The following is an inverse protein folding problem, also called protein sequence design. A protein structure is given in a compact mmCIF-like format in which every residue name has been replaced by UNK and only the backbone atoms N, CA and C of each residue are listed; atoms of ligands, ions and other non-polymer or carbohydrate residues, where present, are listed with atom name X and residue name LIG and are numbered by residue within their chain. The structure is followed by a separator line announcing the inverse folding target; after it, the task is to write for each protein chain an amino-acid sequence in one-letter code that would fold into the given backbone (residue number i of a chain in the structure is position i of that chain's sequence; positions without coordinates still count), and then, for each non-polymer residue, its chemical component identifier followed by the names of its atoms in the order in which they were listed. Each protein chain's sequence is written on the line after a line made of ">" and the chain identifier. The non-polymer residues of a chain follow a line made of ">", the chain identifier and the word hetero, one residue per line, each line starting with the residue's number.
data_IF_070107622361
#
_entry.id   IF_070107622361
#
_cell.length_a   1.000
_cell.length_b   1.000
_cell.length_c   1.000
_cell.angle_alpha   90.00
_cell.angle_beta   90.00
_cell.angle_gamma   90.00
#
_symmetry.space_group_name_H-M   'P 1'
#
loop_
_entity.id
_entity.type
_entity.pdbx_description
1 polymer ?
#
# COMPACT_ATOMS: atom_id res chain seq x y z
N UNK A 1 17.86 -24.21 6.49
CA UNK A 1 19.17 -24.66 4.97
C UNK A 1 17.87 -24.41 4.05
N UNK A 2 17.71 -23.14 3.21
CA UNK A 2 16.60 -22.57 2.17
C UNK A 2 17.41 -23.21 0.99
N UNK A 3 17.15 -24.47 0.53
CA UNK A 3 17.07 -24.97 -1.07
C UNK A 3 16.50 -24.05 -1.85
N UNK A 4 17.71 -23.12 -2.36
CA UNK A 4 17.41 -22.14 -4.04
C UNK A 4 17.56 -23.28 -5.20
N UNK A 5 15.68 -23.41 -5.07
CA UNK A 5 15.90 -24.08 -6.52
C UNK A 5 16.85 -23.56 -7.67
N UNK A 6 17.41 -24.62 -8.59
CA UNK A 6 18.37 -23.88 -10.11
C UNK A 6 17.04 -23.25 -10.71
N UNK A 7 18.10 -22.20 -11.46
CA UNK A 7 17.13 -21.48 -12.62
C UNK A 7 17.57 -21.75 -13.59
N UNK A 8 16.06 -22.01 -14.14
CA UNK A 8 16.07 -22.68 -15.62
C UNK A 8 16.16 -22.01 -16.57
N UNK A 9 16.82 -22.04 -17.55
CA UNK A 9 17.08 -21.63 -18.90
C UNK A 9 15.76 -21.25 -20.08
N UNK A 10 14.72 -21.51 -20.07
CA UNK A 10 13.63 -20.84 -20.16
C UNK A 10 12.82 -19.78 -19.49
N UNK A 11 12.74 -19.91 -18.08
CA UNK A 11 12.35 -18.73 -16.97
C UNK A 11 13.58 -17.13 -17.49
N UNK A 12 14.85 -17.04 -18.22
CA UNK A 12 15.69 -16.34 -18.28
C UNK A 12 15.54 -15.79 -19.62
N UNK A 13 15.05 -16.46 -20.68
CA UNK A 13 14.49 -15.97 -22.12
C UNK A 13 13.11 -15.16 -21.87
N UNK A 14 11.91 -15.58 -21.01
CA UNK A 14 10.78 -14.96 -20.95
C UNK A 14 11.10 -14.18 -19.70
N UNK A 15 11.77 -14.02 -18.74
CA UNK A 15 12.20 -12.42 -18.07
C UNK A 15 12.89 -11.28 -18.87
N UNK A 16 13.75 -11.94 -19.96
CA UNK A 16 14.43 -10.95 -20.70
C UNK A 16 13.42 -10.03 -21.76
N UNK A 17 12.41 -11.04 -22.16
CA UNK A 17 11.37 -10.04 -23.15
C UNK A 17 10.53 -9.35 -22.24
N UNK A 18 10.28 -9.69 -21.52
CA UNK A 18 9.06 -8.81 -20.16
C UNK A 18 9.92 -7.69 -20.18
N UNK A 19 11.84 -7.50 -19.47
CA UNK A 19 12.44 -6.76 -19.35
C UNK A 19 12.78 -5.72 -20.56
N UNK A 20 12.29 -5.92 -22.22
CA UNK A 20 12.98 -5.02 -23.20
C UNK A 20 11.64 -3.94 -23.09
N UNK A 21 10.81 -3.68 -23.24
CA UNK A 21 9.81 -2.45 -22.66
C UNK A 21 10.33 -1.67 -21.68
N UNK A 22 10.42 -2.37 -20.32
CA UNK A 22 11.54 -1.13 -19.31
C UNK A 22 12.83 -0.99 -19.49
N UNK A 23 13.28 -1.02 -20.28
CA UNK A 23 15.16 -1.02 -20.91
C UNK A 23 14.80 -0.23 -21.66
N UNK A 24 13.98 -0.28 -22.63
CA UNK A 24 13.81 0.62 -23.62
C UNK A 24 13.07 1.93 -22.73
N UNK A 25 12.60 1.42 -21.99
CA UNK A 25 11.86 3.22 -21.06
C UNK A 25 12.94 3.68 -20.62
N UNK A 26 13.71 3.05 -19.74
CA UNK A 26 15.29 3.35 -19.17
C UNK A 26 16.22 4.17 -19.61
N UNK A 27 16.42 3.35 -20.73
CA UNK A 27 16.87 3.87 -21.80
C UNK A 27 16.95 5.06 -23.32
N UNK A 28 15.64 5.12 -23.10
CA UNK A 28 14.86 6.76 -23.70
C UNK A 28 14.80 7.88 -22.46
N UNK A 29 14.88 7.64 -21.36
CA UNK A 29 14.80 8.41 -19.97
C UNK A 29 16.54 8.86 -20.27
N UNK A 30 17.14 7.95 -19.96
CA UNK A 30 18.63 7.85 -19.53
C UNK A 30 19.02 9.30 -21.05
N UNK A 31 18.59 9.28 -21.87
CA UNK A 31 19.20 9.82 -22.84
C UNK A 31 17.87 11.32 -22.86
N UNK A 32 17.10 11.52 -22.01
CA UNK A 32 16.76 12.46 -21.71
C UNK A 32 17.42 13.75 -20.19
N UNK A 33 17.61 12.38 -19.60
CA UNK A 33 18.34 12.66 -18.15
C UNK A 33 19.59 13.55 -18.19
N UNK A 34 19.98 15.14 -17.94
CA UNK A 34 21.31 15.61 -17.62
C UNK A 34 21.66 14.72 -16.79
N UNK A 35 22.83 14.38 -16.94
CA UNK A 35 24.33 14.42 -15.70
C UNK A 35 23.79 15.27 -14.22
N UNK A 36 23.19 16.60 -14.41
CA UNK A 36 22.97 16.87 -13.17
C UNK A 36 21.54 16.24 -12.52
N UNK A 37 20.49 16.26 -13.40
CA UNK A 37 19.30 15.05 -12.53
C UNK A 37 19.49 14.22 -12.21
N UNK A 38 20.72 12.91 -12.66
CA UNK A 38 21.80 12.09 -12.24
C UNK A 38 22.26 12.32 -10.78
N UNK A 39 23.06 13.58 -11.07
CA UNK A 39 23.61 13.99 -9.79
C UNK A 39 23.03 14.34 -8.29
N UNK A 40 21.70 14.84 -8.73
CA UNK A 40 20.82 15.58 -8.08
C UNK A 40 19.93 14.25 -7.51
N UNK A 41 19.66 13.56 -8.19
CA UNK A 41 18.48 12.35 -7.63
C UNK A 41 17.40 12.35 -7.85
N UNK A 42 16.82 13.34 -8.71
CA UNK A 42 15.56 14.16 -9.10
C UNK A 42 15.07 12.94 -10.55
N UNK A 43 15.83 11.92 -10.55
CA UNK A 43 16.22 11.26 -11.63
C UNK A 43 14.99 9.64 -11.33
N UNK A 44 14.94 9.47 -10.21
CA UNK A 44 13.99 8.56 -9.62
C UNK A 44 12.48 8.58 -9.69
N UNK A 45 12.29 9.88 -9.42
CA UNK A 45 10.92 10.14 -8.84
C UNK A 45 10.32 10.56 -10.34
N UNK A 46 11.26 11.18 -11.40
CA UNK A 46 10.55 11.04 -12.53
C UNK A 46 10.50 10.11 -13.52
N UNK A 47 11.70 9.14 -13.14
CA UNK A 47 10.95 7.89 -13.68
C UNK A 47 9.62 7.09 -13.09
N UNK A 48 9.94 7.15 -12.06
CA UNK A 48 8.50 6.40 -11.39
C UNK A 48 7.24 7.42 -11.91
N UNK A 49 7.00 8.85 -12.09
CA UNK A 49 5.80 9.22 -12.64
C UNK A 49 5.66 8.86 -14.02
N UNK A 50 6.62 8.76 -14.48
CA UNK A 50 6.61 8.41 -16.00
C UNK A 50 6.02 7.17 -16.42
N UNK A 51 6.55 6.19 -15.80
CA UNK A 51 5.93 4.95 -15.52
C UNK A 51 4.58 4.47 -15.08
N UNK A 52 4.00 5.38 -14.04
CA UNK A 52 3.22 5.48 -13.52
C UNK A 52 1.86 5.60 -14.63
N UNK A 53 2.37 6.74 -15.43
CA UNK A 53 1.28 7.65 -16.66
C UNK A 53 1.63 6.41 -17.76
N UNK A 54 2.19 5.88 -17.45
CA UNK A 54 2.51 4.96 -18.86
C UNK A 54 1.63 3.64 -18.53
N UNK A 55 1.79 3.60 -17.51
CA UNK A 55 0.47 2.01 -16.57
C UNK A 55 -0.96 2.73 -16.63
N UNK A 56 -1.42 3.61 -15.93
CA UNK A 56 -2.33 4.30 -16.34
C UNK A 56 -2.82 4.60 -17.64
N UNK A 57 -2.54 5.01 -18.85
CA UNK A 57 -2.69 4.91 -19.91
C UNK A 57 -3.18 4.08 -20.41
N UNK A 58 -2.56 2.66 -20.19
CA UNK A 58 -2.83 1.57 -20.76
C UNK A 58 -3.46 0.67 -20.24
N UNK A 59 -4.16 1.42 -19.04
CA UNK A 59 -5.25 0.01 -17.78
C UNK A 59 -6.34 0.40 -18.59
N UNK A 60 -6.49 -0.87 -19.74
CA UNK A 60 -7.77 -0.94 -20.46
C UNK A 60 -8.75 -1.71 -19.35
N UNK A 61 -10.37 -1.27 -19.48
CA UNK A 61 -11.50 -0.87 -18.18
C UNK A 61 -11.67 -2.10 -17.18
N UNK A 62 -11.13 -3.28 -17.90
CA UNK A 62 -10.83 -4.34 -17.09
C UNK A 62 -11.03 -4.36 -15.52
N UNK A 63 -11.45 -4.17 -14.70
CA UNK A 63 -11.25 -4.22 -13.24
C UNK A 63 -11.79 -5.97 -13.16
N UNK A 64 -10.89 -6.30 -12.79
CA UNK A 64 -10.38 -7.49 -12.51
C UNK A 64 -10.07 -7.86 -11.05
N UNK A 65 -10.81 -8.23 -10.17
CA UNK A 65 -10.23 -8.00 -8.86
C UNK A 65 -9.33 -9.35 -8.76
N UNK A 66 -7.98 -9.37 -8.79
CA UNK A 66 -7.22 -10.64 -8.66
C UNK A 66 -7.51 -10.76 -7.33
N UNK A 67 -7.04 -11.93 -7.31
CA UNK A 67 -6.97 -12.75 -5.73
C UNK A 67 -5.38 -12.06 -4.82
N UNK A 68 -5.60 -12.34 -3.70
CA UNK A 68 -4.28 -12.40 -2.69
C UNK A 68 -2.76 -13.29 -3.39
N UNK A 69 -3.27 -14.49 -3.87
CA UNK A 69 -2.17 -15.09 -4.47
C UNK A 69 -1.50 -14.48 -5.86
N UNK A 70 -2.30 -13.75 -6.56
CA UNK A 70 -1.71 -13.44 -7.95
C UNK A 70 -0.54 -12.08 -7.52
N UNK A 71 -1.05 -11.18 -5.94
CA UNK A 71 0.05 -10.53 -5.77
C UNK A 71 1.53 -11.60 -5.47
N UNK A 72 1.32 -12.73 -5.21
CA UNK A 72 2.59 -13.29 -4.60
C UNK A 72 3.37 -13.63 -5.42
N UNK A 73 2.65 -13.76 -6.91
CA UNK A 73 3.02 -14.42 -8.06
C UNK A 73 3.60 -12.87 -9.01
N UNK A 74 3.28 -11.78 -8.53
CA UNK A 74 3.98 -10.61 -8.61
C UNK A 74 5.38 -10.22 -8.55
N UNK A 75 5.24 -10.34 -7.32
CA UNK A 75 6.62 -10.17 -5.92
C UNK A 75 7.51 -10.94 -6.17
N UNK A 76 7.23 -12.00 -6.41
CA UNK A 76 8.23 -13.21 -7.01
C UNK A 76 8.84 -13.38 -8.36
N UNK A 77 8.10 -12.86 -9.27
CA UNK A 77 8.55 -12.42 -10.44
C UNK A 77 9.14 -11.09 -10.36
N UNK A 78 9.01 -9.77 -10.17
CA UNK A 78 9.67 -9.02 -9.87
C UNK A 78 11.33 -8.66 -9.00
N UNK A 79 11.32 -9.73 -8.32
CA UNK A 79 12.32 -10.34 -7.33
C UNK A 79 12.91 -10.93 -8.33
N UNK A 80 12.55 -11.42 -9.18
CA UNK A 80 13.72 -12.29 -10.08
C UNK A 80 14.01 -11.90 -10.83
N UNK A 81 13.04 -10.63 -11.39
CA UNK A 81 13.97 -9.60 -12.59
C UNK A 81 14.26 -8.63 -11.88
N UNK A 82 14.26 -8.45 -10.74
CA UNK A 82 15.58 -7.85 -9.99
C UNK A 82 16.50 -8.33 -9.63
N UNK A 83 16.61 -9.50 -9.51
CA UNK A 83 17.91 -10.38 -9.27
C UNK A 83 18.74 -10.44 -9.92
N UNK A 84 18.54 -10.74 -11.69
CA UNK A 84 18.61 -10.94 -13.07
C UNK A 84 19.30 -9.44 -13.23
N UNK A 85 18.75 -8.23 -12.85
CA UNK A 85 19.64 -7.19 -12.96
C UNK A 85 20.53 -6.98 -11.95
N UNK A 86 20.34 -7.35 -11.02
CA UNK A 86 21.34 -7.85 -9.93
C UNK A 86 22.76 -8.21 -10.49
N UNK A 87 22.72 -9.25 -10.67
CA UNK A 87 23.62 -10.46 -11.68
C UNK A 87 24.28 -9.67 -12.86
N UNK A 88 23.93 -8.79 -13.66
CA UNK A 88 24.10 -8.48 -15.11
C UNK A 88 24.97 -7.51 -15.06
N UNK A 89 24.96 -6.35 -13.19
CA UNK A 89 25.61 -5.34 -12.79
C UNK A 89 27.00 -5.60 -12.87
N UNK A 90 27.35 -6.90 -12.55
CA UNK A 90 28.50 -7.71 -11.25
C UNK A 90 29.27 -8.63 -12.64
N UNK A 91 28.78 -8.78 -13.99
CA UNK A 91 29.63 -9.10 -15.17
C UNK A 91 30.16 -8.28 -16.02
N UNK A 92 29.14 -6.90 -15.81
CA UNK A 92 30.02 -6.22 -16.66
C UNK A 92 31.72 -5.20 -16.04
N UNK A 93 31.16 -5.30 -14.30
CA UNK A 93 32.48 -4.92 -13.56
C UNK A 93 33.76 -5.28 -13.80
N UNK A 94 33.98 -6.94 -13.93
CA UNK A 94 34.64 -7.95 -14.43
C UNK A 94 35.23 -7.78 -15.32
N UNK A 95 34.60 -7.27 -16.48
CA UNK A 95 35.08 -6.96 -17.68
C UNK A 95 35.69 -5.79 -18.17
N UNK A 96 35.18 -4.61 -16.70
CA UNK A 96 36.04 -3.32 -17.25
C UNK A 96 37.56 -3.44 -16.49
N UNK A 97 37.43 -3.84 -15.27
CA UNK A 97 38.36 -4.44 -14.80
C UNK A 97 39.66 -4.94 -15.57
N UNK A 98 39.25 -5.88 -16.54
CA UNK A 98 40.54 -6.54 -17.30
C UNK A 98 40.85 -5.83 -18.34
N UNK A 99 39.88 -4.48 -18.74
CA UNK A 99 40.44 -4.58 -19.94
C UNK A 99 40.91 -2.99 -19.10
N UNK A 100 40.82 -2.29 -18.43
CA UNK A 100 41.43 -1.16 -17.66
C UNK A 100 42.81 -1.05 -17.12
N UNK A 101 43.27 -2.71 -16.89
CA UNK A 101 44.70 -3.61 -16.56
C UNK A 101 45.31 -3.67 -18.11
N UNK A 102 44.79 -4.00 -19.18
CA UNK A 102 45.59 -4.00 -20.41
C UNK A 102 45.82 -2.45 -21.00
N UNK A 103 45.10 -1.80 -21.14
CA UNK A 103 44.94 -0.27 -21.92
C UNK A 103 45.72 0.86 -20.82
N UNK A 104 46.22 1.01 -19.23
CA UNK A 104 46.63 1.76 -18.86
C UNK A 104 45.96 3.10 -18.77
N UNK A 105 46.44 4.14 -18.40
CA UNK A 105 45.79 5.16 -18.19
C UNK A 105 44.52 6.11 -18.61
N UNK A 106 44.63 6.09 -19.96
CA UNK A 106 44.03 6.07 -21.46
C UNK A 106 42.61 5.56 -21.11
N UNK A 107 42.88 4.11 -21.07
CA UNK A 107 41.58 3.12 -20.79
C UNK A 107 40.87 3.11 -19.91
N UNK A 108 41.23 3.95 -18.72
CA UNK A 108 41.26 3.87 -17.52
C UNK A 108 40.09 5.31 -17.47
N UNK A 109 40.17 6.59 -18.66
CA UNK A 109 39.51 7.77 -18.92
C UNK A 109 38.36 7.20 -19.08
N UNK A 110 38.49 6.48 -20.35
CA UNK A 110 37.15 6.16 -21.08
C UNK A 110 36.21 5.12 -19.94
N UNK A 111 36.92 3.87 -19.45
CA UNK A 111 35.72 3.32 -18.72
C UNK A 111 34.96 3.57 -17.54
N UNK A 112 35.55 4.23 -17.25
CA UNK A 112 34.98 4.63 -15.86
C UNK A 112 33.52 5.55 -16.00
N UNK A 113 33.63 6.03 -17.07
CA UNK A 113 32.25 7.07 -17.60
C UNK A 113 31.19 6.13 -18.13
N UNK A 114 31.18 4.85 -18.83
CA UNK A 114 31.33 3.93 -19.48
C UNK A 114 30.18 2.83 -18.31
N UNK A 115 31.10 2.47 -17.17
CA UNK A 115 30.64 2.08 -15.89
C UNK A 115 29.67 2.62 -15.14
N UNK A 116 29.90 3.88 -15.39
CA UNK A 116 28.99 4.97 -14.36
C UNK A 116 27.28 4.67 -15.23
N UNK A 117 28.05 4.82 -16.07
CA UNK A 117 25.98 4.97 -16.98
C UNK A 117 26.05 3.57 -17.26
N UNK A 118 26.40 2.30 -17.35
CA UNK A 118 26.07 0.66 -17.24
C UNK A 118 25.47 0.52 -15.91
N UNK A 119 25.83 1.17 -14.80
CA UNK A 119 25.34 1.22 -13.62
C UNK A 119 24.29 1.97 -13.32
N UNK A 120 24.32 3.23 -13.38
CA UNK A 120 23.20 4.12 -13.64
C UNK A 120 22.00 3.62 -14.62
N UNK A 121 21.86 3.23 -15.70
CA UNK A 121 20.88 2.35 -16.45
C UNK A 121 20.56 0.93 -15.25
N UNK A 122 20.97 -0.15 -15.01
CA UNK A 122 20.92 -0.88 -13.68
C UNK A 122 19.93 -0.54 -12.87
N UNK A 123 20.37 0.37 -12.24
CA UNK A 123 19.60 0.84 -11.05
C UNK A 123 18.21 1.56 -11.41
N UNK A 124 18.56 1.94 -12.56
CA UNK A 124 16.97 2.50 -13.31
C UNK A 124 15.96 1.30 -14.08
N UNK A 125 16.70 0.53 -14.20
CA UNK A 125 15.71 -1.13 -14.43
C UNK A 125 15.13 -1.21 -13.44
N UNK A 126 16.08 -1.27 -12.07
CA UNK A 126 16.04 -1.66 -10.85
C UNK A 126 14.31 -1.19 -10.54
N UNK A 127 14.50 0.22 -10.16
CA UNK A 127 13.51 1.39 -9.94
C UNK A 127 12.20 0.90 -11.01
N UNK A 128 12.33 1.02 -12.47
CA UNK A 128 11.37 0.48 -12.86
C UNK A 128 10.76 -0.76 -12.95
N UNK A 129 11.16 -1.58 -12.26
CA UNK A 129 10.71 -3.42 -12.41
C UNK A 129 9.51 -3.01 -10.89
N UNK A 130 10.46 -2.16 -9.90
CA UNK A 130 9.51 -1.75 -8.40
C UNK A 130 8.51 -1.50 -9.00
N UNK A 131 8.36 0.04 -9.66
CA UNK A 131 7.29 0.84 -9.87
C UNK A 131 6.39 -0.01 -10.56
N UNK A 132 6.85 -1.08 -11.72
CA UNK A 132 5.84 -2.18 -12.25
C UNK A 132 5.14 -2.67 -11.33
N UNK A 133 5.89 -3.41 -10.45
CA UNK A 133 5.25 -4.39 -9.02
C UNK A 133 4.30 -3.29 -8.63
N UNK A 134 4.86 -2.23 -8.07
CA UNK A 134 3.73 -1.70 -7.21
C UNK A 134 2.70 -1.19 -7.86
N UNK A 135 2.60 -0.87 -9.05
CA UNK A 135 1.64 -0.26 -10.11
C UNK A 135 1.01 -1.61 -10.33
N UNK A 136 0.59 -3.20 -10.75
CA UNK A 136 0.35 -4.62 -10.83
C UNK A 136 -0.36 -4.60 -9.38
N UNK A 137 0.44 -4.13 -8.34
CA UNK A 137 -0.37 -4.63 -6.93
C UNK A 137 -1.26 -3.51 -6.85
N UNK A 138 -1.07 -2.36 -7.03
CA UNK A 138 -2.53 -1.16 -6.58
C UNK A 138 -3.51 -1.89 -7.64
N UNK A 139 -3.34 -2.18 -8.54
CA UNK A 139 -3.78 -2.52 -9.28
C UNK A 139 -5.09 -3.38 -9.51
N UNK A 140 -4.51 -4.84 -8.62
CA UNK A 140 -5.23 -5.80 -8.60
C UNK A 140 -5.42 -5.98 -7.15
N UNK A 141 -5.77 -4.94 -6.60
CA UNK A 141 -6.70 -4.30 -5.47
C UNK A 141 -8.04 -3.10 -5.98
N UNK A 142 -7.67 -2.86 -7.05
CA UNK A 142 -8.70 -2.18 -7.80
C UNK A 142 -8.55 -0.36 -7.87
N UNK A 143 -7.19 -0.09 -6.96
CA UNK A 143 -6.55 1.10 -7.20
C UNK A 143 -6.42 1.39 -8.26
N UNK A 144 -6.61 3.04 -8.08
CA UNK A 144 -5.92 3.97 -9.17
C UNK A 144 -5.09 4.65 -8.56
N UNK A 145 -3.68 5.07 -8.78
CA UNK A 145 -2.64 5.60 -8.89
C UNK A 145 -2.61 7.26 -9.54
N UNK A 146 -2.53 8.35 -8.74
CA UNK A 146 -2.64 9.13 -9.70
C UNK A 146 -1.08 9.60 -10.27
N UNK A 147 -1.26 9.74 -11.66
CA UNK A 147 -0.10 9.58 -12.69
C UNK A 147 0.37 10.94 -12.36
N UNK A 148 -0.12 11.85 -11.94
CA UNK A 148 0.52 13.04 -11.94
C UNK A 148 1.17 13.47 -10.37
N UNK A 149 0.95 12.51 -9.35
CA UNK A 149 1.09 12.60 -7.83
C UNK A 149 1.59 11.43 -7.66
N UNK A 150 2.08 10.27 -7.81
CA UNK A 150 2.58 9.10 -6.64
C UNK A 150 3.23 9.26 -6.05
N UNK A 151 3.09 10.23 -4.84
CA UNK A 151 3.44 10.26 -3.76
C UNK A 151 3.33 8.72 -2.85
N UNK A 152 2.37 8.58 -2.38
CA UNK A 152 2.14 7.15 -1.56
C UNK A 152 3.46 5.84 -2.48
N UNK A 153 3.84 6.09 -3.49
CA UNK A 153 4.60 5.08 -4.35
C UNK A 153 5.98 5.45 -3.70
N UNK A 154 6.24 6.45 -3.78
CA UNK A 154 7.53 7.19 -3.80
C UNK A 154 7.95 7.43 -1.94
N UNK A 155 7.01 7.60 -1.15
CA UNK A 155 7.04 7.76 0.11
C UNK A 155 7.12 5.97 0.77
N UNK A 156 6.44 5.07 0.31
CA UNK A 156 6.65 3.80 0.73
C UNK A 156 7.96 3.10 0.24
N UNK A 157 8.44 3.54 -1.04
CA UNK A 157 9.57 3.51 -1.41
C UNK A 157 11.26 3.79 -0.71
N UNK A 158 10.74 4.99 -0.44
CA UNK A 158 11.53 5.78 0.84
C UNK A 158 11.40 5.17 2.06
N UNK A 159 10.46 4.99 2.80
CA UNK A 159 10.52 4.05 4.02
C UNK A 159 11.36 3.03 4.32
N UNK A 160 10.76 2.22 2.90
CA UNK A 160 10.93 0.47 3.24
C UNK A 160 12.53 0.56 2.34
N UNK A 161 13.65 2.08 2.02
CA UNK A 161 15.34 1.84 1.53
C UNK A 161 15.54 2.39 2.73
N UNK A 162 14.60 2.45 3.97
CA UNK A 162 15.15 3.37 5.18
C UNK A 162 15.42 4.75 4.67
N UNK A 163 15.17 5.59 3.95
CA UNK A 163 15.69 7.00 3.35
C UNK A 163 14.68 7.86 4.52
N UNK A 164 14.09 7.56 4.79
CA UNK A 164 13.22 7.86 5.72
C UNK A 164 13.40 7.04 7.01
N UNK A 165 13.51 7.36 8.24
CA UNK A 165 13.62 6.69 9.41
C UNK A 165 12.99 8.00 10.39
N UNK A 166 12.63 7.42 11.78
CA UNK A 166 12.43 7.55 12.92
C UNK A 166 14.02 7.91 13.51
N UNK A 167 13.92 9.17 13.96
CA UNK A 167 14.97 9.32 14.62
C UNK A 167 14.74 9.60 16.26
N UNK A 168 15.76 8.12 16.97
CA UNK A 168 15.26 8.26 18.20
C UNK A 168 15.42 9.43 18.97
N UNK A 169 14.06 9.70 20.08
CA UNK A 169 13.24 10.82 20.43
C UNK A 169 12.09 11.53 20.53
N UNK A 170 11.89 11.04 19.35
CA UNK A 170 10.22 11.91 19.04
C UNK A 170 9.11 10.44 19.27
N UNK A 171 8.03 10.52 20.01
CA UNK A 171 7.21 10.09 19.88
C UNK A 171 7.18 9.04 18.48
N UNK A 172 7.49 7.82 17.90
CA UNK A 172 8.14 7.65 16.96
C UNK A 172 7.26 7.56 15.44
N UNK A 173 6.06 7.65 15.63
CA UNK A 173 5.03 7.44 14.42
C UNK A 173 4.43 9.10 14.35
N UNK A 174 4.39 10.30 15.22
CA UNK A 174 3.60 11.04 15.08
C UNK A 174 4.83 12.27 14.24
N UNK A 175 5.99 11.95 15.07
CA UNK A 175 6.87 12.62 14.32
C UNK A 175 7.34 12.12 12.55
N UNK A 176 7.11 11.12 12.70
CA UNK A 176 7.44 10.20 10.78
C UNK A 176 6.05 11.07 10.36
N UNK A 177 4.65 10.80 10.55
CA UNK A 177 3.79 11.04 9.72
C UNK A 177 3.44 12.72 9.68
N UNK A 178 4.14 13.76 10.74
CA UNK A 178 4.04 14.87 10.16
C UNK A 178 5.52 15.41 9.69
N UNK A 179 6.11 14.80 9.92
CA UNK A 179 7.89 15.38 8.73
C UNK A 179 7.28 14.68 7.63
N UNK A 180 6.74 13.43 7.53
CA UNK A 180 5.86 13.08 5.77
C UNK A 180 4.75 14.44 4.56
N UNK A 181 4.20 14.70 6.22
CA UNK A 181 3.17 15.58 5.48
C UNK A 181 3.88 17.10 5.36
N UNK A 182 5.15 17.53 5.89
CA UNK A 182 5.39 19.19 6.09
C UNK A 182 6.59 18.51 4.67
N UNK A 183 7.94 17.29 4.73
CA UNK A 183 8.56 17.14 4.17
C UNK A 183 8.62 17.61 2.06
N UNK A 184 9.20 18.43 1.87
CA UNK A 184 9.51 18.65 0.47
C UNK A 184 9.98 17.66 -0.09
N UNK A 185 8.82 17.13 -0.89
CA UNK A 185 8.60 15.82 -1.70
C UNK A 185 10.12 15.91 -2.56
N UNK A 186 10.05 17.28 -2.96
CA UNK A 186 11.54 17.02 -4.14
C UNK A 186 12.69 16.70 -3.41
N UNK A 187 13.01 17.00 -2.58
CA UNK A 187 14.22 16.68 -1.12
C UNK A 187 14.03 15.39 -1.17
N UNK A 188 12.76 14.82 -0.71
CA UNK A 188 12.99 13.66 -0.47
C UNK A 188 13.30 12.25 -1.38
N UNK A 189 12.48 12.79 -2.98
CA UNK A 189 13.25 11.84 -4.22
C UNK A 189 14.25 12.49 -4.50
N UNK A 190 14.90 13.19 -4.04
CA UNK A 190 16.65 13.57 -4.51
C UNK A 190 17.29 13.03 -3.48
N UNK A 191 17.10 12.81 -2.40
CA UNK A 191 17.46 11.95 -1.20
C UNK A 191 17.53 10.45 -1.53
N UNK A 192 16.51 9.98 -2.15
CA UNK A 192 15.99 8.45 -2.07
C UNK A 192 16.90 7.78 -3.73
N UNK A 193 16.81 9.09 -4.61
CA UNK A 193 17.38 8.77 -5.77
C UNK A 193 19.00 8.71 -6.05
N UNK A 194 19.58 9.66 -5.23
CA UNK A 194 21.12 9.96 -4.43
C UNK A 194 21.48 8.34 -3.64
N UNK A 195 20.28 8.57 -2.92
CA UNK A 195 21.02 6.95 -2.06
C UNK A 195 20.60 5.36 -3.04
N UNK A 196 19.96 5.43 -3.98
CA UNK A 196 19.88 4.25 -4.87
C UNK A 196 21.17 4.25 -5.77
N UNK A 197 21.45 5.86 -6.13
CA UNK A 197 22.68 5.55 -6.92
C UNK A 197 24.18 5.07 -6.17
N UNK A 198 24.03 5.97 -5.20
CA UNK A 198 25.46 5.83 -3.91
C UNK A 198 25.44 4.34 -3.92
N UNK A 199 24.48 3.38 -3.50
CA UNK A 199 24.48 2.00 -3.28
C UNK A 199 24.70 1.65 -4.20
N UNK A 200 24.42 1.24 -5.33
CA UNK A 200 24.82 1.03 -6.76
C UNK A 200 26.01 1.03 -7.05
N UNK A 201 26.86 2.16 -6.88
CA UNK A 201 28.50 2.57 -6.93
C UNK A 201 28.99 2.13 -5.84
N UNK A 202 28.58 2.10 -4.86
CA UNK A 202 29.47 1.08 -3.41
C UNK A 202 29.39 -0.53 -3.38
N UNK A 203 28.41 -0.83 -4.07
CA UNK A 203 28.21 -2.14 -4.61
C UNK A 203 29.37 -2.72 -5.67
N UNK A 204 29.40 -2.19 -6.50
CA UNK A 204 30.34 -2.28 -7.99
C UNK A 204 31.66 -2.07 -7.42
N UNK A 205 32.11 -1.33 -6.65
CA UNK A 205 33.63 -1.38 -6.14
C UNK A 205 34.27 -2.19 -5.46
N UNK A 206 33.54 -2.81 -4.68
CA UNK A 206 34.26 -4.07 -3.87
C UNK A 206 34.40 -5.41 -4.61
N UNK A 207 35.28 -5.67 -5.24
CA UNK A 207 35.81 -6.72 -6.39
C UNK A 207 35.66 -8.33 -5.87
N UNK A 208 35.48 -8.27 -4.48
CA UNK A 208 35.55 -9.86 -4.27
C UNK A 208 34.28 -10.11 -3.50
N UNK A 209 33.50 -9.60 -3.46
CA UNK A 209 31.84 -9.73 -2.80
C UNK A 209 30.59 -9.68 -3.54
N UNK A 210 31.05 -9.26 -4.57
CA UNK A 210 30.30 -8.77 -5.95
C UNK A 210 29.19 -9.54 -6.40
N UNK A 211 28.82 -10.99 -7.12
CA UNK A 211 28.27 -11.37 -7.76
C UNK A 211 26.89 -11.76 -7.09
N UNK A 212 27.05 -12.63 -6.07
CA UNK A 212 26.29 -12.98 -5.07
C UNK A 212 25.51 -12.33 -4.10
N UNK A 213 26.35 -11.52 -3.46
CA UNK A 213 25.68 -10.51 -2.41
C UNK A 213 24.53 -9.10 -3.32
N UNK A 214 25.06 -9.14 -4.52
CA UNK A 214 24.07 -8.11 -5.08
C UNK A 214 22.81 -8.38 -5.78
N UNK A 215 22.54 -9.83 -6.15
CA UNK A 215 21.54 -10.23 -6.40
C UNK A 215 20.54 -10.68 -4.64
N UNK A 216 21.10 -11.35 -4.43
CA UNK A 216 20.27 -11.10 -3.15
C UNK A 216 19.74 -9.93 -2.24
N UNK A 217 20.97 -9.28 -2.15
CA UNK A 217 19.99 -7.74 -1.81
C UNK A 217 18.95 -7.25 -2.59
N UNK A 218 19.23 -7.16 -3.75
CA UNK A 218 18.06 -6.80 -4.62
C UNK A 218 16.58 -7.84 -4.70
N UNK A 219 16.76 -9.04 -4.79
CA UNK A 219 15.84 -9.85 -4.77
C UNK A 219 15.14 -9.25 -2.95
N UNK A 220 15.75 -9.66 -2.30
CA UNK A 220 15.63 -8.98 -0.77
C UNK A 220 14.44 -8.15 -0.53
N UNK A 221 15.31 -7.21 -1.24
CA UNK A 221 14.83 -5.28 -0.85
C UNK A 221 13.71 -5.18 -2.12
N UNK A 222 13.49 -5.86 -2.92
CA UNK A 222 12.06 -5.95 -4.12
C UNK A 222 11.54 -6.37 -3.24
N UNK A 223 11.48 -7.56 -2.75
CA UNK A 223 10.43 -8.39 -2.17
C UNK A 223 9.90 -7.78 -0.83
N UNK A 224 10.67 -7.19 0.23
CA UNK A 224 10.29 -6.21 1.61
C UNK A 224 9.29 -4.83 0.70
N UNK A 225 9.46 -4.74 0.14
CA UNK A 225 9.11 -3.36 -1.00
C UNK A 225 7.68 -4.10 -1.53
N UNK A 226 7.68 -5.24 -1.94
CA UNK A 226 6.65 -5.69 -2.49
C UNK A 226 5.17 -6.04 -1.80
N UNK A 227 5.73 -6.79 -0.65
CA UNK A 227 5.02 -6.95 0.55
C UNK A 227 4.46 -6.30 1.29
N UNK A 228 4.96 -5.09 1.73
CA UNK A 228 4.81 -3.56 1.87
C UNK A 228 3.82 -2.53 1.01
N UNK A 229 3.75 -3.06 -0.19
CA UNK A 229 3.12 -2.69 -1.04
C UNK A 229 1.56 -3.53 -1.53
N UNK A 230 1.25 -4.50 -1.31
CA UNK A 230 0.23 -5.40 -0.75
C UNK A 230 -0.38 -4.80 0.68
N UNK A 231 0.32 -5.30 1.17
CA UNK A 231 -0.13 -4.28 2.82
C UNK A 231 -0.65 -2.79 2.84
N UNK A 232 -0.21 -2.23 2.20
CA UNK A 232 -0.47 -0.36 1.93
C UNK A 232 -2.00 -0.84 1.13
N UNK A 233 -1.65 -1.38 -0.22
CA UNK A 233 -2.74 -1.74 -1.19
C UNK A 233 -4.03 -1.61 -0.32
N UNK A 234 -3.57 -2.93 0.45
CA UNK A 234 -5.13 -3.38 1.23
C UNK A 234 -5.65 -2.29 1.88
N UNK A 235 -4.85 -1.77 2.55
CA UNK A 235 -5.40 -0.44 4.16
C UNK A 235 -5.93 0.52 3.31
N UNK A 236 -5.33 0.99 2.18
CA UNK A 236 -6.22 1.49 1.14
C UNK A 236 -7.16 1.49 0.79
N UNK A 237 -7.66 0.31 -0.14
CA UNK A 237 -8.64 -0.07 -0.40
C UNK A 237 -9.88 -0.41 0.80
N UNK A 238 -9.50 -0.66 1.82
CA UNK A 238 -10.26 -1.33 2.90
C UNK A 238 -10.50 0.10 3.88
N UNK A 239 -9.75 1.14 4.11
CA UNK A 239 -9.82 2.11 4.83
C UNK A 239 -11.13 2.85 3.55
N UNK A 240 -10.40 3.33 2.44
CA UNK A 240 -11.66 3.89 1.20
C UNK A 240 -13.00 3.60 1.70
N UNK A 241 -13.00 2.53 1.64
CA UNK A 241 -14.59 1.96 1.57
C UNK A 241 -15.25 2.06 2.87
N UNK A 242 -14.69 1.68 4.37
CA UNK A 242 -14.76 2.21 5.27
C UNK A 242 -14.88 3.20 5.34
N UNK A 243 -14.39 4.31 5.18
CA UNK A 243 -14.23 5.59 5.36
C UNK A 243 -15.25 6.46 4.21
N UNK A 244 -15.64 5.89 3.47
CA UNK A 244 -16.74 6.33 2.35
C UNK A 244 -17.92 6.39 2.53
N UNK A 245 -18.12 4.78 3.48
CA UNK A 245 -19.43 4.45 4.47
C UNK A 245 -19.76 5.46 5.17
N UNK A 246 -18.73 6.03 6.23
CA UNK A 246 -19.18 6.91 7.09
C UNK A 246 -19.08 8.42 6.85
N UNK A 247 -18.40 8.75 6.02
CA UNK A 247 -18.69 10.11 5.45
C UNK A 247 -20.33 10.32 4.87
N UNK A 248 -20.32 9.77 4.15
CA UNK A 248 -22.13 9.60 3.94
C UNK A 248 -22.84 9.70 4.66
N UNK A 249 -22.30 9.54 5.73
CA UNK A 249 -23.48 9.78 6.69
C UNK A 249 -23.53 10.87 7.96
N UNK A 250 -21.85 11.16 7.93
CA UNK A 250 -21.71 12.42 8.73
C UNK A 250 -20.13 12.41 8.12
N UNK A 251 -19.95 13.65 7.44
CA UNK A 251 -17.98 13.76 7.26
C UNK A 251 -17.26 14.03 8.36
N UNK A 252 -18.30 14.81 9.34
CA UNK A 252 -17.19 15.48 10.52
C UNK A 252 -17.18 14.07 11.46
N UNK A 253 -17.45 13.19 11.27
CA UNK A 253 -17.11 11.79 11.47
C UNK A 253 -15.88 11.04 11.53
N UNK A 254 -15.32 12.05 10.15
CA UNK A 254 -13.82 11.11 9.38
C UNK A 254 -12.68 11.84 9.60
N UNK A 255 -12.96 12.98 11.21
CA UNK A 255 -11.17 13.33 11.67
C UNK A 255 -11.47 12.72 12.88
N UNK A 256 -12.94 12.12 13.15
CA UNK A 256 -12.73 10.77 14.57
C UNK A 256 -12.35 9.93 14.34
N UNK A 257 -12.52 9.51 12.97
CA UNK A 257 -12.24 7.92 12.32
C UNK A 257 -10.28 7.85 12.35
N UNK A 258 -9.97 9.13 11.53
CA UNK A 258 -8.77 9.21 11.06
C UNK A 258 -7.88 9.13 12.75
N UNK A 259 -8.40 9.72 13.56
CA UNK A 259 -7.32 9.82 15.20
C UNK A 259 -7.87 8.10 15.49
N UNK A 260 -9.10 7.87 15.35
CA UNK A 260 -9.26 6.10 15.37
C UNK A 260 -8.08 5.29 14.78
N UNK A 261 -7.98 5.38 13.53
CA UNK A 261 -6.34 4.55 12.38
C UNK A 261 -5.27 4.78 13.32
N UNK A 262 -4.95 5.95 14.09
CA UNK A 262 -3.60 6.40 14.06
C UNK A 262 -3.44 5.16 15.57
N UNK A 263 -4.50 5.46 16.46
CA UNK A 263 -4.35 4.69 17.38
C UNK A 263 -4.74 3.16 17.83
N UNK A 264 -5.38 2.79 16.66
CA UNK A 264 -4.98 0.72 16.35
C UNK A 264 -3.93 0.95 15.70
N UNK A 265 -3.10 1.39 14.87
CA UNK A 265 -1.62 1.31 14.38
C UNK A 265 -0.82 1.52 15.66
N UNK A 266 -1.03 2.34 16.19
CA UNK A 266 0.33 2.79 16.96
C UNK A 266 -0.03 2.30 17.77
N UNK A 267 -0.99 0.77 18.69
CA UNK A 267 -1.46 0.68 19.77
C UNK A 267 -0.25 -0.94 20.29
N UNK A 268 0.65 -0.92 19.39
CA UNK A 268 1.66 -1.73 19.81
C UNK A 268 3.14 -1.00 19.73
N UNK A 269 2.96 0.40 19.30
CA UNK A 269 4.18 1.18 20.17
C UNK A 269 4.98 1.59 19.16
N UNK A 270 4.75 1.16 17.46
CA UNK A 270 5.62 1.66 16.40
C UNK A 270 4.49 1.59 15.28
N UNK A 271 4.49 3.02 14.17
CA UNK A 271 4.12 2.75 12.77
C UNK A 271 4.93 1.92 11.93
N UNK A 272 4.20 0.96 11.50
CA UNK A 272 5.53 0.38 10.10
C UNK A 272 5.25 1.19 9.16
N UNK A 273 5.99 0.94 8.10
CA UNK A 273 6.06 1.73 6.65
C UNK A 273 4.57 2.02 6.11
N UNK A 274 3.85 0.97 6.17
CA UNK A 274 2.84 0.96 5.45
C UNK A 274 1.10 1.70 6.03
N UNK A 275 1.63 1.73 7.40
CA UNK A 275 0.48 2.61 7.84
C UNK A 275 0.75 3.91 7.93
N UNK A 276 2.00 4.42 8.55
CA UNK A 276 2.89 5.60 8.40
C UNK A 276 2.29 6.17 6.89
N UNK A 277 2.28 5.57 5.90
CA UNK A 277 2.32 6.12 4.56
C UNK A 277 0.06 6.54 4.42
N UNK A 278 -0.02 5.38 4.89
CA UNK A 278 -2.04 5.32 5.03
C UNK A 278 -1.92 6.77 6.12
N UNK A 279 -2.02 6.67 6.91
CA UNK A 279 -1.82 8.12 7.71
C UNK A 279 -2.01 9.15 7.47
N UNK A 280 -0.56 9.12 6.61
CA UNK A 280 -0.45 10.26 6.20
C UNK A 280 -1.13 10.63 4.70
N UNK A 281 -1.35 9.75 3.94
CA UNK A 281 -2.45 9.74 2.87
C UNK A 281 -3.64 9.95 3.04
N UNK A 282 -4.11 9.54 4.38
CA UNK A 282 -5.47 9.81 5.03
C UNK A 282 -5.41 11.49 5.59
N UNK A 283 -4.03 12.26 6.06
CA UNK A 283 -4.34 13.30 6.68
C UNK A 283 -4.41 14.73 5.04
N UNK A 284 -2.94 14.03 4.40
CA UNK A 284 -3.09 14.95 3.13
C UNK A 284 -4.44 14.94 2.27
N UNK A 285 -5.09 14.10 2.08
CA UNK A 285 -6.37 14.13 1.54
C UNK A 285 -7.49 15.10 2.95
N UNK A 286 -6.78 15.31 3.74
CA UNK A 286 -8.26 15.95 5.12
C UNK A 286 -8.20 17.65 4.33
N UNK A 287 -9.20 18.33 4.54
CA UNK A 287 -9.01 20.02 4.39
C UNK A 287 -7.79 20.11 5.22
N UNK A 288 -7.63 21.55 4.99
CA UNK A 288 -6.10 22.37 5.97
C UNK A 288 -6.17 22.41 7.13
N UNK A 289 -7.26 23.04 7.60
CA UNK A 289 -8.00 23.01 9.08
C UNK A 289 -8.32 22.12 10.08
N UNK A 290 -8.89 21.19 9.15
CA UNK A 290 -8.96 19.03 9.97
C UNK A 290 -7.32 18.87 9.84
N UNK A 291 -6.49 18.78 9.16
CA UNK A 291 -5.32 18.12 9.07
C UNK A 291 -4.33 18.98 10.56
N UNK A 292 -4.47 19.96 10.63
CA UNK A 292 -3.64 20.88 11.70
C UNK A 292 -4.10 20.18 12.88
N UNK A 293 -5.62 20.39 12.68
CA UNK A 293 -5.92 19.51 14.11
C UNK A 293 -5.78 18.69 14.72
N UNK A 294 -5.88 17.52 13.31
CA UNK A 294 -5.25 16.26 13.43
C UNK A 294 -3.99 15.95 14.33
N UNK A 295 -3.45 16.91 13.37
CA UNK A 295 -1.48 16.55 13.73
C UNK A 295 -1.12 16.91 15.08
N UNK A 296 -1.65 18.10 15.66
CA UNK A 296 -1.96 18.63 17.15
C UNK A 296 -2.15 17.48 18.09
N UNK A 297 -3.28 16.83 17.54
CA UNK A 297 -4.02 15.74 18.67
C UNK A 297 -3.51 14.53 18.42
N UNK A 298 -2.24 14.32 17.25
CA UNK A 298 -1.59 12.85 16.96
C UNK A 298 -0.62 12.80 18.40
N UNK A 299 -0.39 11.83 18.76
CA UNK A 299 0.25 11.00 20.01
C UNK A 299 -0.45 11.75 21.59
N UNK A 300 -1.45 12.13 21.40
CA UNK A 300 -2.53 12.52 22.65
C UNK A 300 -2.85 10.68 22.92
N UNK A 301 -3.26 10.75 24.44
CA UNK A 301 -3.58 9.07 25.00
C UNK A 301 -5.24 9.18 24.75
N UNK A 302 -5.27 7.69 24.37
CA UNK A 302 -6.42 7.09 24.12
C UNK A 302 -7.54 8.00 24.85
N UNK A 303 -7.80 8.02 25.85
CA UNK A 303 -8.86 8.89 26.79
C UNK A 303 -9.65 10.07 25.96
N UNK A 304 -8.92 10.85 25.38
CA UNK A 304 -9.65 12.30 25.21
C UNK A 304 -10.76 11.42 23.57
N UNK A 305 -9.84 10.55 23.49
CA UNK A 305 -10.62 10.45 21.76
C UNK A 305 -11.38 9.30 22.10
N UNK A 306 -11.51 8.26 23.12
CA UNK A 306 -12.70 7.53 23.69
C UNK A 306 -14.32 8.64 23.79
N UNK A 307 -13.58 9.64 25.08
CA UNK A 307 -14.51 10.64 25.55
C UNK A 307 -15.38 11.44 24.18
N UNK A 308 -14.59 11.35 23.45
CA UNK A 308 -15.32 12.33 22.31
C UNK A 308 -16.37 11.28 21.23
N UNK A 309 -16.10 10.15 21.18
CA UNK A 309 -16.89 9.21 20.52
C UNK A 309 -18.65 9.04 20.99
N UNK A 310 -18.59 9.96 22.07
CA UNK A 310 -20.38 10.14 21.90
C UNK A 310 -20.68 11.30 21.17
N UNK A 311 -20.13 12.33 20.78
CA UNK A 311 -20.40 13.39 19.21
C UNK A 311 -21.00 12.88 18.20
N UNK A 312 -20.17 10.96 17.76
CA UNK A 312 -20.74 10.41 16.86
C UNK A 312 -22.07 10.55 17.07
N UNK A 313 -23.03 10.59 15.91
CA UNK A 313 -24.41 10.50 15.30
C UNK A 313 -24.97 9.45 15.67
N UNK A 314 -26.29 9.04 16.13
CA UNK A 314 -26.57 7.80 16.19
C UNK A 314 -26.90 7.23 15.14
N UNK A 315 -27.61 7.78 13.83
CA UNK A 315 -27.59 6.91 13.07
C UNK A 315 -25.70 6.59 12.42
N UNK A 316 -24.84 6.97 12.68
CA UNK A 316 -23.52 6.71 12.05
C UNK A 316 -22.36 6.08 13.16
N UNK A 317 -23.37 5.35 14.10
CA UNK A 317 -22.44 4.81 15.50
C UNK A 317 -22.43 3.13 14.85
N UNK A 318 -23.21 2.93 13.97
CA UNK A 318 -22.71 1.24 13.42
C UNK A 318 -21.93 1.36 12.12
N UNK A 319 -21.87 1.97 11.89
CA UNK A 319 -20.69 2.15 10.27
C UNK A 319 -19.41 2.74 10.86
N UNK A 320 -19.33 3.42 12.20
CA UNK A 320 -18.70 4.11 12.68
C UNK A 320 -17.53 2.36 13.68
N UNK A 321 -18.30 2.08 13.89
CA UNK A 321 -17.48 1.08 14.84
C UNK A 321 -17.07 0.02 13.69
N UNK A 322 -18.26 -0.16 12.32
CA UNK A 322 -17.82 -1.39 11.50
C UNK A 322 -16.28 -0.73 10.86
N UNK A 323 -16.15 0.57 11.20
CA UNK A 323 -14.65 0.78 10.23
C UNK A 323 -13.51 0.98 11.08
N UNK A 324 -13.94 0.87 12.75
CA UNK A 324 -12.53 0.83 13.71
C UNK A 324 -12.61 -1.21 13.39
N UNK A 325 -13.57 -2.05 13.49
CA UNK A 325 -13.30 -3.16 12.89
C UNK A 325 -12.74 -3.55 11.44
N UNK A 326 -12.73 -2.89 10.94
CA UNK A 326 -12.48 -2.99 9.71
C UNK A 326 -10.61 -2.61 9.55
N UNK A 327 -10.56 -1.39 10.25
CA UNK A 327 -9.42 -0.77 10.70
C UNK A 327 -8.32 -1.79 11.89
N UNK A 328 -9.25 -2.67 12.22
CA UNK A 328 -8.39 -3.32 13.31
C UNK A 328 -8.07 -4.62 12.55
N UNK A 329 -8.62 -5.07 11.72
CA UNK A 329 -9.00 -6.63 10.75
C UNK A 329 -7.93 -6.03 9.51
N UNK A 330 -7.44 -5.22 9.00
CA UNK A 330 -6.83 -5.24 7.88
C UNK A 330 -5.63 -5.49 7.84
N UNK A 331 -4.84 -5.91 8.97
CA UNK A 331 -3.39 -6.75 9.35
C UNK A 331 -3.20 -7.97 9.10
N UNK A 332 -4.84 -8.67 9.24
CA UNK A 332 -5.06 -10.48 9.25
C UNK A 332 -4.63 -10.18 10.76
N UNK A 333 -4.25 -9.33 11.76
CA UNK A 333 -3.86 -9.67 13.04
C UNK A 333 -4.55 -8.99 13.98
N UNK A 334 -4.82 -9.54 15.03
CA UNK A 334 -5.48 -8.08 16.08
C UNK A 334 -4.18 -8.68 17.74
N UNK A 335 -3.36 -7.50 18.10
CA UNK A 335 -3.10 -7.62 19.13
C UNK A 335 -3.92 -7.35 20.35
N UNK A 336 -3.62 -7.35 21.56
CA UNK A 336 -4.45 -7.28 22.47
C UNK A 336 -4.94 -5.74 23.37
N UNK A 337 -3.87 -4.93 22.54
CA UNK A 337 -3.99 -3.62 22.92
C UNK A 337 -5.03 -3.05 21.75
N UNK A 338 -5.10 -3.54 20.64
CA UNK A 338 -5.72 -2.89 19.76
C UNK A 338 -7.36 -3.90 19.90
N UNK A 339 -7.02 -4.86 20.64
CA UNK A 339 -9.12 -5.31 21.22
C UNK A 339 -9.47 -4.23 22.31
N UNK A 340 -8.49 -3.71 23.04
CA UNK A 340 -9.07 -3.42 24.36
C UNK A 340 -9.32 -1.76 23.85
N UNK A 341 -8.59 -1.46 22.52
CA UNK A 341 -9.21 0.38 22.44
C UNK A 341 -10.51 -0.06 21.68
N UNK A 342 -10.31 -1.26 20.71
CA UNK A 342 -11.94 -1.45 20.15
C UNK A 342 -12.96 -1.73 21.20
N UNK A 343 -12.77 -2.50 22.05
CA UNK A 343 -13.71 -2.09 22.98
C UNK A 343 -14.30 -1.16 23.87
N UNK A 344 -13.24 -0.35 23.81
CA UNK A 344 -13.39 1.07 24.73
C UNK A 344 -14.27 1.81 23.83
N UNK A 345 -14.28 1.97 22.44
CA UNK A 345 -14.44 2.34 21.35
C UNK A 345 -16.13 1.84 21.21
N UNK A 346 -16.50 0.77 21.36
CA UNK A 346 -17.97 0.07 21.22
C UNK A 346 -18.69 0.54 22.33
N UNK A 347 -18.14 0.42 23.97
CA UNK A 347 -18.64 0.74 24.73
C UNK A 347 -19.10 2.72 24.79
N UNK A 348 -18.03 3.17 24.35
CA UNK A 348 -18.46 4.61 24.35
C UNK A 348 -19.83 4.79 23.17
N UNK A 349 -19.18 3.95 22.05
CA UNK A 349 -20.87 4.44 21.27
C UNK A 349 -22.29 3.67 21.43
N UNK A 350 -22.17 2.63 22.72
CA UNK A 350 -23.14 2.17 22.96
C UNK A 350 -23.66 0.53 22.10
N UNK A 351 -22.53 0.10 21.47
CA UNK A 351 -22.73 -0.42 20.42
C UNK A 351 -21.91 -2.40 20.56
N UNK A 352 -22.34 -3.15 20.83
CA UNK A 352 -21.77 -4.84 20.83
C UNK A 352 -20.89 -4.83 20.16
N UNK A 353 -19.85 -4.87 20.51
CA UNK A 353 -18.59 -5.67 20.31
C UNK A 353 -18.79 -7.28 20.25
N UNK A 354 -18.29 -7.68 18.52
CA UNK A 354 -18.21 -9.19 18.91
C UNK A 354 -17.08 -9.90 18.36
N UNK A 355 -16.23 -10.86 18.90
CA UNK A 355 -15.11 -11.05 18.11
C UNK A 355 -15.13 -11.54 17.15
N UNK A 356 -15.99 -12.31 16.81
CA UNK A 356 -16.26 -13.07 15.53
C UNK A 356 -16.43 -12.45 14.36
N UNK A 357 -16.60 -11.33 14.54
CA UNK A 357 -17.22 -9.98 13.40
C UNK A 357 -15.75 -9.75 12.75
N UNK A 358 -14.86 -9.05 14.07
CA UNK A 358 -13.68 -9.03 13.53
C UNK A 358 -12.76 -10.18 12.58
N UNK A 359 -12.93 -11.55 13.15
CA UNK A 359 -12.70 -12.85 12.76
C UNK A 359 -12.92 -12.92 11.26
N UNK A 360 -13.85 -12.87 11.23
CA UNK A 360 -14.67 -13.31 9.89
C UNK A 360 -14.27 -11.78 9.02
N UNK A 361 -14.16 -10.96 9.33
CA UNK A 361 -13.16 -9.89 8.79
C UNK A 361 -11.70 -10.36 8.32
N UNK A 362 -10.93 -10.47 9.34
CA UNK A 362 -9.82 -11.00 8.90
C UNK A 362 -9.33 -12.31 8.10
N UNK A 363 -10.58 -13.21 8.17
CA UNK A 363 -10.50 -14.42 6.97
C UNK A 363 -11.04 -13.92 5.69
N UNK A 364 -12.11 -12.68 5.34
CA UNK A 364 -12.46 -12.26 4.41
C UNK A 364 -11.08 -11.29 3.61
N UNK A 365 -10.28 -11.01 4.14
CA UNK A 365 -8.77 -10.00 3.82
C UNK A 365 -8.05 -11.00 3.79
N UNK A 366 -7.45 -12.26 4.71
CA UNK A 366 -6.81 -13.63 4.05
C UNK A 366 -7.29 -13.94 2.84
N UNK A 367 -8.30 -14.19 2.39
CA UNK A 367 -8.64 -14.85 1.20
C UNK A 367 -9.19 -13.93 0.03
N UNK A 368 -9.73 -12.72 -0.48
CA UNK A 368 -9.91 -11.96 -1.16
C UNK A 368 -9.00 -11.09 -1.53
N UNK A 369 -8.12 -10.29 -0.36
CA UNK A 369 -7.07 -9.13 0.29
C UNK A 369 -8.24 -7.94 0.33
N UNK A 370 -9.74 -8.14 -0.27
CA UNK A 370 -10.60 -7.27 0.10
C UNK A 370 -11.83 -7.40 1.31
N UNK A 371 -12.60 -6.66 1.89
CA UNK A 371 -13.61 -6.75 2.64
C UNK A 371 -14.88 -6.78 1.04
N UNK A 372 -15.61 -8.30 1.03
CA UNK A 372 -16.74 -8.26 -0.06
C UNK A 372 -17.71 -7.53 0.64
N UNK A 373 -18.29 -6.00 -0.01
CA UNK A 373 -18.92 -5.44 0.28
C UNK A 373 -20.41 -6.08 0.70
N UNK A 374 -21.14 -6.36 1.95
CA UNK A 374 -22.18 -7.08 2.02
C UNK A 374 -23.14 -6.36 0.96
N UNK A 375 -23.67 -6.65 -0.32
CA UNK A 375 -24.64 -6.31 -1.11
C UNK A 375 -25.61 -6.69 -0.43
N UNK A 376 -26.55 -6.22 0.71
CA UNK A 376 -27.82 -6.37 0.92
C UNK A 376 -28.18 -6.69 2.50
N UNK A 377 -27.34 -6.32 3.84
CA UNK A 377 -28.12 -7.09 5.13
C UNK A 377 -28.14 -5.60 5.38
N UNK A 378 -28.49 -4.61 4.72
CA UNK A 378 -28.63 -3.33 5.63
C UNK A 378 -30.32 -2.94 5.28
N UNK A 379 -30.82 -3.12 4.90
CA UNK A 379 -32.33 -3.50 4.51
C UNK A 379 -33.35 -4.73 4.28
N UNK A 380 -33.77 -5.92 5.16
CA UNK A 380 -34.80 -5.75 5.67
C UNK A 380 -35.44 -5.10 6.69
N UNK A 381 -37.25 -4.58 5.85
CA UNK A 381 -38.24 -4.03 6.60
C UNK A 381 -38.48 -5.04 7.16
N UNK A 382 -38.27 -4.95 8.74
CA UNK A 382 -39.49 -5.72 9.88
C UNK A 382 -40.85 -5.57 9.10
N UNK A 383 -40.84 -7.12 8.42
CA UNK A 383 -42.84 -6.55 8.16
C UNK A 383 -42.95 -7.22 9.50
N UNK A 384 -43.86 -6.23 9.95
CA UNK A 384 -44.88 -5.96 11.07
C UNK A 384 -45.82 -7.72 11.20
N UNK A 385 -45.68 -8.35 11.32
CA UNK A 385 -46.02 -9.63 11.59
C UNK A 385 -47.81 -9.34 12.32
N UNK A 386 -48.63 -8.87 11.60
CA UNK A 386 -49.88 -8.31 11.47
C UNK A 386 -50.54 -9.81 11.60
N UNK A 387 -50.97 -10.06 12.97
CA UNK A 387 -51.47 -11.59 13.37
C UNK A 387 -53.01 -11.87 12.14
N UNK A 388 -52.69 -13.07 11.62
CA UNK A 388 -53.50 -13.48 10.60
C UNK A 388 -55.35 -13.54 11.27
N UNK A 389 -55.99 -12.94 10.25
CA UNK A 389 -57.47 -12.60 10.53
C UNK A 389 -58.28 -13.75 10.23
N UNK A 390 -58.92 -13.64 11.85
CA UNK A 390 -59.64 -15.15 11.68
C UNK A 390 -60.96 -15.45 11.15
N UNK A 391 -61.01 -15.69 10.14
CA UNK A 391 -61.84 -15.72 9.28
C UNK A 391 -63.22 -17.12 10.15
N UNK A 392 -64.04 -16.64 11.10
CA UNK A 392 -64.88 -18.10 11.35
C UNK A 392 -66.38 -17.49 10.84
N UNK A 393 -66.38 -18.90 9.15
CA UNK A 393 -67.60 -18.90 8.81
C UNK A 393 -68.12 -19.67 9.87
N UNK A 394 -69.56 -19.65 10.44
CA UNK A 394 -70.03 -20.76 10.79
C UNK A 394 -71.41 -20.35 9.99
N UNK A 395 -71.90 -21.31 8.88
CA UNK A 395 -73.43 -21.85 8.84
C UNK A 395 -73.74 -22.31 9.72
N UNK A 396 -75.24 -21.98 9.68
CA UNK A 396 -76.13 -22.65 10.26
C UNK A 396 -77.41 -22.08 9.90
N UNK A 397 -78.22 -22.93 8.89
CA UNK A 397 -79.65 -23.14 8.84
C UNK A 397 -80.71 -22.86 9.99
N UNK A 398 -81.47 -21.73 8.97
CA UNK A 398 -83.26 -22.52 9.60
C UNK A 398 -84.19 -21.60 8.39
N UNK A 399 -85.00 -22.44 7.42
CA UNK A 399 -86.42 -22.40 7.19
C UNK A 399 -86.87 -21.44 7.34
N UNK A 400 -87.62 -20.52 6.57
CA UNK A 400 -88.88 -20.89 6.02
C UNK A 400 -89.57 -19.38 5.43
N UNK A 401 -89.42 -19.87 4.14
CA UNK A 401 -90.64 -19.19 2.96
C UNK A 401 -91.95 -20.10 3.61
N UNK A 402 -93.15 -19.18 3.57
CA UNK A 402 -93.56 -19.11 2.30
C UNK A 402 -94.81 -17.06 2.47
N UNK A 403 -95.43 -16.73 1.13
CA UNK A 403 -96.28 -16.60 0.55
C UNK A 403 -96.38 -14.52 0.82
N UNK A 404 -96.71 -13.96 -0.39
CA UNK A 404 -96.80 -12.67 -0.75
C UNK A 404 -98.64 -12.74 -0.38
N UNK A 405 -99.70 -11.69 -0.26
CA UNK A 405 -98.67 -10.13 -0.63
C UNK A 405 -99.14 -9.21 0.03
#
# INVERSE_FOLDING_TARGET
>A
MTRTSPFHPEDAATSAAALHPLRDLAEKLGRELRFEDLRSGAWHARLVTAYVRHHESRRAASVRALHAADTDALIRRASREAALVGASAAGVSTSAAVFTLDTGFVGALAAVPAAGAAMALDTMLRSLIQARMMCDVASAFGLRIDPDDPWDLLHLSALVAGSLSAEDGDREGAGLVGRMLTADSEELERRLGNRLMGEGVLRNILPFAGVLTSSITSWRRTRKLGEASVQYARYRRALDDAFSTVRALDARCVELLIEGAWLLFDADGGLRAEEAVMLTHLLRNSPSAARKRLLERLGEEETPWVERLHEVPEAARDAFLHALEVISAVDLSMSNAEWLLLRKAAAALNRPLRRERVQALVKQFRAQGVVAMAHGDWAEPREERMPPARGNGLDEDVHAAPGAP
#
